data_IF_733675778451
#
_entry.id   IF_733675778451
#
_cell.length_a   1.000
_cell.length_b   1.000
_cell.length_c   1.000
_cell.angle_alpha   90.00
_cell.angle_beta   90.00
_cell.angle_gamma   90.00
#
_symmetry.space_group_name_H-M   'P 1'
#
loop_
_entity.id
_entity.type
_entity.pdbx_description
1 polymer ?
#
# COMPACT_ATOMS: atom_id res chain seq x y z
N UNK A 1 22.32 -16.55 -8.24
CA UNK A 1 22.62 -15.43 -7.69
C UNK A 1 21.08 -14.39 -7.69
N UNK A 2 19.96 -14.80 -6.48
CA UNK A 2 18.97 -14.38 -6.13
C UNK A 2 19.18 -13.73 -4.91
N UNK A 3 19.45 -12.56 -4.37
CA UNK A 3 19.35 -12.00 -2.96
C UNK A 3 20.29 -10.63 -2.73
N UNK A 4 18.86 -10.07 -3.45
CA UNK A 4 19.48 -8.39 -2.87
C UNK A 4 17.91 -7.54 -3.84
N UNK A 5 16.96 -6.76 -3.23
CA UNK A 5 15.85 -6.35 -3.85
C UNK A 5 14.87 -6.63 -3.08
N UNK A 6 13.81 -7.82 -2.84
CA UNK A 6 12.83 -8.53 -2.86
C UNK A 6 12.02 -8.04 -1.46
N UNK A 7 12.12 -7.21 -0.95
CA UNK A 7 11.47 -6.92 0.44
C UNK A 7 10.01 -6.15 0.24
N UNK A 8 9.02 -6.37 0.48
CA UNK A 8 7.84 -5.52 0.37
C UNK A 8 8.24 -4.07 1.03
N UNK A 9 8.79 -4.03 1.80
CA UNK A 9 9.59 -2.19 1.97
C UNK A 9 10.32 -1.80 1.35
N UNK A 10 11.05 -2.27 0.46
CA UNK A 10 11.92 -2.06 -0.05
C UNK A 10 11.40 -1.63 -1.65
N UNK A 11 10.06 -1.97 -1.84
CA UNK A 11 9.54 -2.32 -2.88
C UNK A 11 8.75 -0.59 -2.86
N UNK A 12 8.49 -0.61 -1.61
CA UNK A 12 7.26 0.53 -1.37
C UNK A 12 8.42 1.63 -1.20
N UNK A 13 9.40 1.71 -0.43
CA UNK A 13 10.46 3.46 -0.25
C UNK A 13 10.67 3.24 -2.22
N UNK A 14 10.97 2.71 -2.96
CA UNK A 14 11.97 3.09 -4.01
C UNK A 14 10.67 3.37 -4.71
N UNK A 15 9.29 2.71 -5.13
CA UNK A 15 8.22 3.20 -5.54
C UNK A 15 7.90 4.61 -5.53
N UNK A 16 7.76 4.60 -3.56
CA UNK A 16 7.04 6.10 -3.23
C UNK A 16 7.90 7.20 -3.90
N UNK A 17 9.24 6.64 -3.40
CA UNK A 17 10.53 7.52 -4.56
C UNK A 17 10.18 8.06 -6.08
N UNK A 18 9.80 6.98 -6.25
CA UNK A 18 9.70 7.08 -7.60
C UNK A 18 8.63 7.70 -8.09
N UNK A 19 7.32 8.00 -7.23
CA UNK A 19 6.43 9.11 -7.70
C UNK A 19 6.38 10.64 -6.90
N UNK A 20 7.72 10.71 -6.08
CA UNK A 20 7.78 12.04 -5.17
C UNK A 20 7.66 11.84 -4.41
N UNK A 21 6.91 10.53 -3.16
CA UNK A 21 6.35 10.92 -1.90
C UNK A 21 7.94 10.72 -1.40
N UNK A 22 8.03 11.24 0.39
CA UNK A 22 8.84 11.11 0.85
C UNK A 22 7.99 10.44 2.32
N UNK A 23 7.99 9.09 2.21
CA UNK A 23 7.52 8.44 3.21
C UNK A 23 8.02 8.49 4.53
N UNK A 24 7.97 8.80 5.63
CA UNK A 24 8.16 8.48 7.01
C UNK A 24 8.49 6.88 7.15
N UNK A 25 9.82 6.79 8.19
CA UNK A 25 9.17 5.35 9.02
C UNK A 25 8.52 4.70 9.66
N UNK A 26 7.52 5.62 9.76
CA UNK A 26 6.39 5.60 10.90
C UNK A 26 5.57 5.08 9.44
N UNK A 27 5.09 5.68 8.53
CA UNK A 27 3.70 5.47 7.46
C UNK A 27 4.37 4.27 6.85
N UNK A 28 5.85 3.89 6.27
CA UNK A 28 6.42 2.56 5.87
C UNK A 28 5.86 1.73 6.56
N UNK A 29 6.09 1.95 8.39
CA UNK A 29 5.56 0.56 8.69
C UNK A 29 4.75 0.04 9.36
N UNK A 30 3.27 1.44 9.01
CA UNK A 30 1.96 1.58 8.90
C UNK A 30 1.49 0.67 7.72
N UNK A 31 2.21 0.86 6.68
CA UNK A 31 1.58 0.33 5.26
C UNK A 31 1.87 -0.80 4.92
N UNK A 32 2.67 -1.54 6.04
CA UNK A 32 3.62 -2.86 5.82
C UNK A 32 2.64 -3.58 6.93
N UNK A 33 1.99 -3.25 7.92
CA UNK A 33 1.33 -3.42 9.33
C UNK A 33 0.07 -3.94 8.24
N UNK A 34 -0.43 -2.88 7.35
CA UNK A 34 -1.80 -3.16 6.95
C UNK A 34 -1.27 -4.24 5.57
N UNK A 35 -0.47 -4.37 5.15
CA UNK A 35 -0.52 -5.27 3.89
C UNK A 35 -0.34 -6.73 4.71
N UNK A 36 -0.19 -6.76 6.11
CA UNK A 36 0.26 -7.98 6.77
C UNK A 36 -1.27 -8.61 7.17
N UNK A 37 -1.98 -7.55 7.42
CA UNK A 37 -3.33 -7.56 7.86
C UNK A 37 -4.36 -7.72 6.98
N UNK A 38 -4.04 -7.21 6.09
CA UNK A 38 -4.78 -7.85 4.59
C UNK A 38 -4.39 -9.42 4.28
N UNK A 39 -3.02 -9.82 4.28
CA UNK A 39 -2.64 -11.27 4.31
C UNK A 39 -3.60 -12.24 4.74
N UNK A 40 -3.54 -11.36 6.44
CA UNK A 40 -4.07 -12.14 7.39
C UNK A 40 -5.52 -13.09 7.45
N UNK A 41 -6.12 -11.60 6.85
CA UNK A 41 -7.74 -11.60 6.64
C UNK A 41 -8.01 -11.95 5.14
N UNK A 42 -7.43 -11.93 4.09
CA UNK A 42 -7.69 -12.19 3.08
C UNK A 42 -7.52 -13.60 2.68
N UNK A 43 -7.14 -14.87 3.89
CA UNK A 43 -7.08 -16.34 3.78
C UNK A 43 -8.98 -16.90 4.07
N UNK A 44 -9.52 -15.97 4.33
CA UNK A 44 -11.03 -16.17 4.83
C UNK A 44 -12.08 -14.80 4.19
N UNK A 45 -11.79 -13.83 3.81
CA UNK A 45 -12.59 -13.27 3.05
C UNK A 45 -11.89 -12.48 1.54
N UNK A 46 -11.25 -13.32 0.85
CA UNK A 46 -10.82 -12.40 -0.18
C UNK A 46 -10.67 -11.02 -0.49
N UNK A 47 -10.32 -10.82 0.46
CA UNK A 47 -10.02 -9.37 0.22
C UNK A 47 -8.80 -8.82 -0.60
N UNK A 48 -7.79 -9.23 -1.40
CA UNK A 48 -7.19 -9.10 -2.20
C UNK A 48 -7.93 -10.63 -3.10
N UNK A 49 -7.18 -9.94 -4.72
CA UNK A 49 -6.77 -11.34 -5.59
C UNK A 49 -5.48 -12.61 -5.71
N UNK A 50 -4.26 -11.40 -4.67
CA UNK A 50 -2.97 -12.34 -4.12
C UNK A 50 -2.96 -12.41 -3.03
N UNK A 51 -2.24 -12.97 -3.04
CA UNK A 51 -1.51 -13.92 -1.46
C UNK A 51 0.24 -13.62 -0.89
N UNK A 52 0.63 -12.76 -2.18
CA UNK A 52 1.75 -12.15 -2.41
C UNK A 52 1.74 -10.44 -2.03
N UNK A 53 2.74 -10.30 -0.37
CA UNK A 53 2.82 -9.20 0.13
C UNK A 53 3.31 -8.42 -1.02
N UNK A 54 4.46 -8.57 -1.71
CA UNK A 54 5.02 -7.55 -2.48
C UNK A 54 3.77 -7.29 -3.89
N UNK A 55 3.21 -8.37 -4.07
CA UNK A 55 2.26 -7.57 -5.40
C UNK A 55 1.32 -6.73 -4.93
N UNK A 56 0.89 -6.95 -3.41
CA UNK A 56 -0.45 -5.91 -2.68
C UNK A 56 0.49 -4.84 -2.58
N UNK A 57 2.30 -4.48 -2.46
CA UNK A 57 2.42 -2.93 -2.30
C UNK A 57 2.76 -3.20 -3.83
N UNK A 58 2.79 -3.36 -4.60
CA UNK A 58 2.77 -2.90 -6.18
C UNK A 58 1.33 -2.62 -6.66
N UNK A 59 0.51 -3.52 -6.63
CA UNK A 59 -0.82 -3.61 -7.45
C UNK A 59 -2.17 -3.00 -6.32
N UNK A 60 -1.71 -2.36 -5.01
CA UNK A 60 -2.58 -1.90 -4.29
C UNK A 60 -2.11 -0.55 -3.49
N UNK A 61 -0.95 -0.83 -2.85
CA UNK A 61 -0.80 0.24 -2.23
C UNK A 61 -0.14 1.30 -2.97
N UNK A 62 0.87 1.24 -3.86
CA UNK A 62 1.85 2.33 -4.55
C UNK A 62 0.66 2.75 -5.03
N UNK A 63 -0.14 1.83 -6.31
CA UNK A 63 -1.37 2.40 -6.91
C UNK A 63 -2.28 3.76 -6.54
N UNK A 64 -2.16 3.52 -5.30
CA UNK A 64 -3.10 4.24 -4.49
C UNK A 64 -2.79 5.39 -3.42
N UNK A 65 -1.12 4.95 -3.55
CA UNK A 65 -0.71 6.21 -3.26
C UNK A 65 -0.23 6.92 -4.30
N UNK A 66 -0.74 7.03 -6.17
CA UNK A 66 -0.63 7.90 -6.80
C UNK A 66 -1.23 8.86 -7.07
N UNK A 67 -2.14 8.92 -6.27
CA UNK A 67 -3.77 10.34 -6.37
C UNK A 67 -3.05 11.29 -5.15
N UNK A 68 -2.33 10.38 -4.54
CA UNK A 68 -1.94 12.01 -3.43
C UNK A 68 -1.41 12.90 -3.42
N UNK A 69 -0.40 13.11 -4.53
CA UNK A 69 -0.13 14.38 -4.53
C UNK A 69 -1.20 15.45 -5.73
N UNK A 70 -2.40 15.08 -6.10
CA UNK A 70 -3.66 15.74 -6.76
C UNK A 70 -4.97 15.80 -5.52
N UNK A 71 -4.98 15.19 -5.16
CA UNK A 71 -5.72 15.10 -3.43
C UNK A 71 -5.53 16.12 -2.47
N UNK A 72 -6.66 17.25 -2.43
CA UNK A 72 -6.27 18.67 -1.96
C UNK A 72 -7.56 19.28 -0.79
N UNK A 73 -8.03 19.02 0.38
CA UNK A 73 -8.78 19.20 0.85
C UNK A 73 -8.54 18.36 2.59
N UNK A 74 -9.71 18.58 3.67
CA UNK A 74 -9.67 18.04 4.88
C UNK A 74 -10.82 16.70 5.07
N UNK A 75 -11.51 16.75 4.16
CA UNK A 75 -12.73 16.07 4.13
C UNK A 75 -12.36 14.66 3.06
N UNK A 76 -12.39 13.68 2.76
CA UNK A 76 -11.94 12.84 1.71
C UNK A 76 -13.33 11.80 1.93
N UNK A 77 -13.68 11.28 0.86
CA UNK A 77 -15.04 10.02 0.66
C UNK A 77 -14.34 9.35 -0.10
N UNK A 78 -14.23 7.88 0.56
CA UNK A 78 -14.28 6.73 -0.56
C UNK A 78 -15.26 6.04 -0.93
N UNK A 79 -15.97 5.90 -1.59
CA UNK A 79 -16.82 4.86 -2.07
C UNK A 79 -16.95 3.20 -2.78
N UNK A 80 -16.88 2.71 -2.01
CA UNK A 80 -16.85 1.19 -2.53
C UNK A 80 -15.37 1.10 -2.02
N UNK A 81 -14.47 0.93 -0.96
CA UNK A 81 -13.42 1.31 -0.32
C UNK A 81 -13.05 -0.57 -0.33
N UNK A 82 -13.90 -1.44 -0.66
CA UNK A 82 -13.72 -2.71 -0.07
C UNK A 82 -12.42 -2.71 0.84
N UNK A 83 -11.65 -3.28 0.34
CA UNK A 83 -9.74 -3.63 1.51
C UNK A 83 -9.60 -2.88 1.96
N UNK A 84 -9.82 -1.71 1.97
CA UNK A 84 -9.91 -0.18 2.17
C UNK A 84 -8.99 0.67 1.20
N UNK A 85 -8.81 0.69 0.39
CA UNK A 85 -8.19 0.69 -0.83
C UNK A 85 -8.71 1.76 -1.54
N UNK A 86 -8.41 3.32 -2.14
CA UNK A 86 -7.43 3.95 -1.56
C UNK A 86 -7.31 4.72 0.00
N UNK A 87 -8.89 4.84 0.27
CA UNK A 87 -8.68 5.37 1.80
C UNK A 87 -7.71 5.11 3.03
N UNK A 88 -7.45 4.02 3.39
CA UNK A 88 -6.61 3.48 4.47
C UNK A 88 -5.12 3.99 4.00
N UNK A 89 -4.89 4.00 2.65
CA UNK A 89 -2.88 4.54 2.50
C UNK A 89 -2.87 5.66 2.16
N UNK A 90 -3.85 6.70 1.97
CA UNK A 90 -4.09 7.61 1.88
C UNK A 90 -4.26 8.93 3.19
N UNK A 91 -4.48 7.84 4.34
CA UNK A 91 -4.82 8.15 5.72
C UNK A 91 -3.84 8.61 6.58
#
# INVERSE_FOLDING_TARGET
MQGASNSPETRLREGAGRLGLDLSAVAVAQCLDFVELLLKWGRVHNLTATRDAGEIVTRHLLDSLTILPLVRGQHMLDIGSGAGFPALPLA
#
